data_IF_163422780162
#
_entry.id   IF_163422780162
#
_cell.length_a   1.000
_cell.length_b   1.000
_cell.length_c   1.000
_cell.angle_alpha   90.00
_cell.angle_beta   90.00
_cell.angle_gamma   90.00
#
_symmetry.space_group_name_H-M   'P 1'
#
loop_
_entity.id
_entity.type
_entity.pdbx_description
1 polymer ?
#
# COMPACT_ATOMS: atom_id res chain seq x y z
N UNK A 1 -46.51 -2.25 -5.95
CA UNK A 1 -45.32 -2.30 -4.94
C UNK A 1 -44.27 -1.10 -4.98
N UNK A 2 -44.60 -0.15 -4.65
CA UNK A 2 -43.19 0.83 -4.98
C UNK A 2 -42.14 0.77 -3.35
N UNK A 3 -40.97 0.92 -4.15
CA UNK A 3 -39.65 0.95 -3.81
C UNK A 3 -39.81 1.20 -2.11
N UNK A 4 -39.75 0.29 -0.63
CA UNK A 4 -39.53 0.41 0.10
C UNK A 4 -38.44 0.35 0.58
N UNK A 5 -37.03 0.14 -0.42
CA UNK A 5 -35.84 -0.40 0.29
C UNK A 5 -35.13 1.15 0.00
N UNK A 6 -34.16 1.52 1.05
CA UNK A 6 -33.81 3.26 0.94
C UNK A 6 -32.47 2.62 -0.38
N UNK A 7 -32.21 3.35 -1.24
CA UNK A 7 -31.20 3.71 -1.94
C UNK A 7 -30.21 4.23 -1.41
N UNK A 8 -29.21 4.40 -1.33
CA UNK A 8 -28.09 5.16 -0.83
C UNK A 8 -28.03 6.40 -2.35
N UNK A 9 -27.63 7.40 -1.11
CA UNK A 9 -27.76 8.50 -2.79
C UNK A 9 -26.52 8.51 -3.65
N UNK A 10 -25.46 7.76 -3.73
CA UNK A 10 -24.13 7.96 -4.62
C UNK A 10 -23.60 8.92 -4.35
N UNK A 11 -23.99 9.72 -3.57
CA UNK A 11 -23.20 11.12 -3.63
C UNK A 11 -21.65 10.93 -2.63
N UNK A 12 -20.82 11.10 -3.10
CA UNK A 12 -19.33 10.60 -2.49
C UNK A 12 -18.58 12.50 -2.22
N UNK A 13 -18.46 12.17 -1.12
CA UNK A 13 -18.04 14.26 -0.32
C UNK A 13 -17.19 14.26 -1.28
N UNK A 14 -16.10 15.25 -2.31
CA UNK A 14 -15.56 15.93 -3.19
C UNK A 14 -14.15 15.53 -2.15
N UNK A 15 -14.32 15.99 -1.15
CA UNK A 15 -13.05 16.35 -0.22
C UNK A 15 -12.61 14.62 0.70
N UNK A 16 -14.08 14.15 0.68
CA UNK A 16 -13.12 12.48 1.27
C UNK A 16 -12.47 11.66 -0.11
N UNK A 17 -13.11 11.93 -1.27
CA UNK A 17 -12.66 11.71 -2.64
C UNK A 17 -10.70 11.68 -2.43
N UNK A 18 -10.84 13.55 -2.52
CA UNK A 18 -9.54 13.91 -2.70
C UNK A 18 -8.70 13.65 -1.56
N UNK A 19 -9.02 13.86 -0.71
CA UNK A 19 -8.22 13.55 0.71
C UNK A 19 -8.10 11.96 0.71
N UNK A 20 -8.71 11.22 0.66
CA UNK A 20 -8.33 9.66 0.30
C UNK A 20 -7.48 9.08 -0.76
N UNK A 21 -7.61 9.95 -2.07
CA UNK A 21 -6.66 9.63 -2.94
C UNK A 21 -5.09 10.66 -2.39
N UNK A 22 -5.03 11.53 -2.18
CA UNK A 22 -3.74 12.31 -1.72
C UNK A 22 -2.78 11.68 -0.61
N UNK A 23 -3.76 11.27 0.78
CA UNK A 23 -3.11 10.38 1.81
C UNK A 23 -2.92 8.84 1.60
N UNK A 24 -3.65 8.50 0.57
CA UNK A 24 -3.56 7.18 0.28
C UNK A 24 -2.30 7.18 -1.21
N UNK A 25 -2.04 7.82 -1.66
CA UNK A 25 -0.76 8.62 -2.66
C UNK A 25 0.44 8.34 -1.28
N UNK A 26 0.11 9.23 -0.52
CA UNK A 26 1.41 9.32 0.09
C UNK A 26 1.63 8.14 1.21
N UNK A 27 0.94 7.43 1.52
CA UNK A 27 0.75 6.40 2.20
C UNK A 27 1.55 5.03 1.61
N UNK A 28 0.70 5.25 -0.13
CA UNK A 28 1.50 3.87 -0.82
C UNK A 28 3.10 4.14 -0.91
N UNK A 29 3.95 5.28 -1.37
CA UNK A 29 4.82 5.57 -1.59
C UNK A 29 5.58 5.29 0.10
N UNK A 30 4.96 6.15 1.19
CA UNK A 30 5.91 5.42 2.74
C UNK A 30 5.80 4.22 2.72
N UNK A 31 4.89 3.53 2.55
CA UNK A 31 4.70 1.58 2.52
C UNK A 31 5.98 0.86 1.68
N UNK A 32 5.95 1.62 0.72
CA UNK A 32 6.75 0.92 -1.12
C UNK A 32 8.02 0.95 0.17
N UNK A 33 8.30 1.96 0.57
CA UNK A 33 10.04 2.41 0.92
C UNK A 33 10.09 1.03 2.31
N UNK A 34 9.15 0.78 3.21
CA UNK A 34 9.29 0.50 4.48
C UNK A 34 9.24 -1.31 3.64
N UNK A 35 8.27 -1.65 3.06
CA UNK A 35 8.19 -2.71 2.48
C UNK A 35 9.87 -3.40 1.65
N UNK A 36 10.50 -2.59 1.09
CA UNK A 36 11.93 -2.45 0.25
C UNK A 36 12.94 -2.89 1.56
N UNK A 37 13.09 -1.55 2.82
CA UNK A 37 13.38 -1.70 3.32
C UNK A 37 13.81 -3.23 4.59
N UNK A 38 12.13 -3.68 4.91
CA UNK A 38 12.57 -4.85 5.90
C UNK A 38 12.43 -6.09 5.11
N UNK A 39 12.57 -6.10 3.34
CA UNK A 39 13.45 -7.07 2.28
C UNK A 39 14.40 -7.10 2.59
N UNK A 40 15.11 -5.62 2.19
CA UNK A 40 16.50 -6.10 1.94
C UNK A 40 17.22 -6.13 3.06
N UNK A 41 16.41 -6.07 4.68
CA UNK A 41 17.63 -6.39 5.86
C UNK A 41 17.30 -7.34 6.46
N UNK A 42 16.31 -8.29 6.24
CA UNK A 42 15.92 -9.42 6.81
C UNK A 42 15.53 -10.84 5.89
N UNK A 43 17.28 -11.28 5.79
CA UNK A 43 17.51 -12.70 4.91
C UNK A 43 16.62 -13.46 5.02
N UNK A 44 15.15 -13.35 5.77
CA UNK A 44 14.59 -14.58 5.45
C UNK A 44 13.53 -14.77 4.47
N UNK A 45 13.66 -15.88 3.83
CA UNK A 45 12.66 -15.64 2.49
C UNK A 45 11.06 -16.13 2.92
N UNK A 46 11.17 -17.05 3.56
CA UNK A 46 9.76 -17.43 4.56
C UNK A 46 8.91 -15.77 5.21
N UNK A 47 10.02 -15.34 5.82
CA UNK A 47 9.49 -13.84 6.75
C UNK A 47 8.79 -12.83 5.66
N UNK A 48 8.80 -13.04 3.99
CA UNK A 48 8.54 -12.07 3.39
C UNK A 48 7.22 -12.02 2.97
N UNK A 49 6.94 -12.93 3.50
CA UNK A 49 5.14 -13.43 3.15
C UNK A 49 4.20 -12.21 4.01
N UNK A 50 4.88 -12.90 5.34
CA UNK A 50 4.35 -11.80 6.54
C UNK A 50 5.16 -10.09 6.28
N UNK A 51 5.55 -9.56 5.63
CA UNK A 51 6.13 -8.19 5.32
C UNK A 51 5.39 -8.02 4.10
N UNK A 52 4.91 -8.62 3.23
CA UNK A 52 3.74 -8.23 1.87
C UNK A 52 2.14 -8.34 2.44
N UNK A 53 2.00 -9.27 3.49
CA UNK A 53 0.58 -8.71 4.26
C UNK A 53 0.94 -8.08 4.97
N UNK A 54 1.73 -7.11 5.86
CA UNK A 54 1.61 -6.05 6.62
C UNK A 54 1.81 -4.88 5.60
N UNK A 55 2.47 -5.11 4.26
CA UNK A 55 2.26 -4.44 3.19
C UNK A 55 0.89 -3.66 3.03
N UNK A 56 0.04 -4.64 2.15
CA UNK A 56 -1.27 -4.85 1.69
C UNK A 56 -2.27 -4.41 3.15
N UNK A 57 -2.34 -4.86 4.09
CA UNK A 57 -2.90 -4.49 5.17
C UNK A 57 -2.60 -3.18 5.72
N UNK A 58 -1.29 -2.00 6.04
CA UNK A 58 -1.08 -1.19 6.32
C UNK A 58 -1.70 0.25 5.20
N UNK A 59 -1.58 -0.24 3.62
CA UNK A 59 -2.42 0.92 2.73
C UNK A 59 -3.94 0.06 2.78
N UNK A 60 -4.06 -0.88 3.41
CA UNK A 60 -6.23 -0.96 3.71
C UNK A 60 -6.34 -0.05 5.12
N UNK A 61 -5.78 -0.18 6.20
CA UNK A 61 -5.74 0.69 7.37
C UNK A 61 -6.06 2.13 6.83
N UNK A 62 -5.19 2.70 6.60
CA UNK A 62 -4.90 3.47 6.27
C UNK A 62 -6.01 4.53 5.40
N UNK A 63 -6.43 4.01 3.74
CA UNK A 63 -7.35 4.22 3.30
C UNK A 63 -8.94 3.88 4.48
N UNK A 64 -8.96 2.64 5.14
CA UNK A 64 -10.14 2.44 5.85
C UNK A 64 -10.02 3.89 6.99
N UNK A 65 -9.17 4.60 7.33
CA UNK A 65 -9.18 5.56 8.50
C UNK A 65 -9.48 7.04 7.53
N UNK A 66 -9.21 6.87 6.45
CA UNK A 66 -9.44 7.80 5.87
C UNK A 66 -11.40 8.00 5.24
N UNK A 67 -11.73 6.63 4.94
CA UNK A 67 -13.01 6.52 4.57
C UNK A 67 -13.96 6.91 5.65
N UNK A 68 -13.94 6.44 7.04
CA UNK A 68 -14.29 6.63 8.49
C UNK A 68 -14.12 8.06 8.53
N UNK A 69 -13.32 8.46 8.59
CA UNK A 69 -12.84 10.22 8.97
C UNK A 69 -14.13 11.34 8.04
N UNK A 70 -14.01 11.06 6.49
CA UNK A 70 -14.61 11.98 5.72
C UNK A 70 -15.62 11.14 5.06
N UNK A 71 -16.56 10.15 5.98
CA UNK A 71 -17.89 9.51 6.10
C UNK A 71 -17.88 9.31 4.80
N UNK A 72 -16.84 8.17 3.91
CA UNK A 72 -17.15 7.87 2.10
C UNK A 72 -18.17 6.67 2.60
N UNK A 73 -19.31 6.55 1.96
CA UNK A 73 -20.38 5.82 2.55
C UNK A 73 -20.43 5.09 0.49
N UNK A 74 -19.91 5.56 -0.31
CA UNK A 74 -20.15 5.45 -1.74
C UNK A 74 -19.07 4.01 -1.80
N UNK A 75 -19.66 2.29 -1.59
CA UNK A 75 -18.46 1.46 -2.29
C UNK A 75 -17.94 1.14 -3.38
N UNK A 76 -18.42 1.80 -4.41
CA UNK A 76 -17.95 1.83 -6.00
C UNK A 76 -16.30 2.40 -5.58
N UNK A 77 -16.98 4.03 -5.21
CA UNK A 77 -16.00 4.87 -5.00
C UNK A 77 -15.01 4.78 -4.32
N UNK A 78 -15.43 3.59 -3.09
CA UNK A 78 -14.20 3.58 -2.32
C UNK A 78 -13.30 2.43 -2.68
N UNK A 79 -13.82 1.67 -3.58
CA UNK A 79 -13.04 0.35 -4.43
C UNK A 79 -11.99 0.92 -5.31
N UNK A 80 -12.87 1.69 -6.20
CA UNK A 80 -11.91 2.68 -6.78
C UNK A 80 -10.65 3.54 -6.28
N UNK A 81 -10.68 3.91 -5.32
CA UNK A 81 -9.70 5.08 -4.95
C UNK A 81 -8.70 3.29 -4.66
N UNK A 82 -8.84 2.31 -3.46
CA UNK A 82 -8.50 1.15 -3.16
C UNK A 82 -7.26 0.85 -4.24
N UNK A 83 -8.20 0.50 -4.92
CA UNK A 83 -7.18 -0.25 -6.38
C UNK A 83 -6.46 0.70 -6.88
N UNK A 84 -6.81 2.36 -7.73
CA UNK A 84 -5.74 2.90 -7.73
C UNK A 84 -4.82 3.20 -6.30
N UNK A 85 -4.88 3.18 -5.15
CA UNK A 85 -3.66 3.19 -4.41
C UNK A 85 -2.94 1.66 -4.32
N UNK A 86 -3.62 0.83 -4.18
CA UNK A 86 -2.75 -0.56 -4.01
C UNK A 86 -2.15 -0.71 -6.01
N UNK A 87 -2.51 -0.31 -6.88
CA UNK A 87 -1.92 -0.33 -8.02
C UNK A 87 -0.43 0.60 -8.33
N UNK A 88 -0.88 1.51 -7.21
CA UNK A 88 0.32 3.08 -6.84
C UNK A 88 1.27 2.42 -6.39
N UNK A 89 1.22 1.65 -4.85
CA UNK A 89 2.17 1.09 -4.47
C UNK A 89 2.86 -0.35 -4.86
N UNK A 90 2.25 -0.71 -4.97
CA UNK A 90 2.50 -1.87 -6.04
C UNK A 90 3.74 -1.43 -7.29
N UNK A 91 3.11 -0.48 -7.84
CA UNK A 91 4.71 0.01 -8.55
C UNK A 91 5.31 0.84 -8.46
N UNK A 92 5.40 1.83 -7.29
CA UNK A 92 5.99 2.73 -6.47
C UNK A 92 7.14 1.19 -5.72
N UNK A 93 6.98 0.50 -5.00
CA UNK A 93 7.63 -0.87 -4.42
C UNK A 93 8.72 -1.29 -5.50
N UNK A 94 7.79 -1.59 -6.88
CA UNK A 94 8.83 -2.45 -8.01
C UNK A 94 10.19 -1.39 -8.16
N UNK A 95 9.45 0.15 -8.43
CA UNK A 95 10.26 1.08 -8.97
C UNK A 95 11.44 1.39 -7.82
N UNK A 96 11.14 1.38 -6.42
CA UNK A 96 12.03 1.27 -5.27
C UNK A 96 12.78 0.24 -5.81
N UNK A 97 12.69 -0.87 -5.56
CA UNK A 97 13.49 -1.92 -5.73
C UNK A 97 14.20 -2.25 -7.15
N UNK A 98 13.79 -1.66 -8.23
CA UNK A 98 14.66 -1.94 -9.51
C UNK A 98 15.66 -0.46 -9.36
N UNK A 99 15.52 0.76 -8.48
CA UNK A 99 16.48 1.96 -8.66
C UNK A 99 17.48 1.32 -7.29
N UNK A 100 17.09 0.48 -6.52
CA UNK A 100 18.08 0.16 -5.37
C UNK A 100 19.08 -0.72 -6.40
N UNK A 101 18.57 -2.36 -6.71
CA UNK A 101 19.36 -2.90 -7.55
C UNK A 101 20.24 -2.05 -8.89
N UNK A 102 20.13 -1.32 -9.37
CA UNK A 102 20.66 -0.70 -10.09
C UNK A 102 21.81 0.14 -9.78
N UNK A 103 21.74 0.79 -8.44
CA UNK A 103 23.03 1.69 -7.55
C UNK A 103 23.55 0.34 -6.61
N UNK A 104 22.96 -0.93 -6.38
CA UNK A 104 23.57 -1.38 -5.51
C UNK A 104 24.85 -2.14 -6.50
N UNK A 105 25.79 -2.58 -5.76
CA UNK A 105 27.40 -3.22 -6.74
C UNK A 105 26.97 -4.10 -5.84
N UNK A 106 26.16 -4.68 -5.12
CA UNK A 106 26.22 -6.23 -4.32
C UNK A 106 24.70 -6.61 -4.26
N UNK A 107 24.85 -7.94 -3.87
CA UNK A 107 23.36 -9.08 -3.86
C UNK A 107 22.94 -8.20 -2.57
N UNK A 108 21.15 -8.75 -3.16
CA UNK A 108 20.34 -8.64 -1.98
C UNK A 108 20.59 -9.56 -1.07
N UNK A 109 20.91 -9.41 0.51
CA UNK A 109 21.29 -10.34 1.16
C UNK A 109 22.56 -11.04 1.61
N UNK A 110 23.13 -11.21 -0.05
CA UNK A 110 24.42 -11.95 0.12
C UNK A 110 26.03 -11.15 0.26
N UNK A 111 25.79 -10.22 0.41
CA UNK A 111 27.48 -9.31 0.61
C UNK A 111 27.80 -8.99 2.14
N UNK A 112 26.29 -8.34 2.94
CA UNK A 112 26.52 -8.30 4.35
C UNK A 112 26.18 -9.54 5.44
N UNK A 113 25.73 -10.65 4.85
CA UNK A 113 25.76 -11.96 5.84
C UNK A 113 26.68 -12.81 5.39
N UNK A 114 26.97 -12.71 4.61
CA UNK A 114 28.11 -14.29 4.01
C UNK A 114 29.40 -14.30 4.32
N UNK A 115 29.58 -13.09 4.23
CA UNK A 115 31.24 -12.89 5.40
C UNK A 115 31.59 -13.09 6.47
N UNK A 116 30.27 -13.05 7.70
CA UNK A 116 30.47 -13.69 8.68
C UNK A 116 30.18 -15.32 9.50
N UNK A 117 30.28 -15.97 8.15
CA UNK A 117 30.02 -17.30 9.09
C UNK A 117 30.96 -18.00 8.43
N UNK A 118 31.92 -17.96 7.89
CA UNK A 118 33.03 -18.92 7.71
C UNK A 118 34.56 -18.33 7.71
#
# INVERSE_FOLDING_TARGET
MENLYYKPSGKAPALAFIGSLVLGTISAVVMAIVYIALQWFIPIIYFNVFITLGFGAGIFYVLNFCFKKWKLRNNGIALLITLLVALLAFYAQWALFVSLMYNAEGTMGGDTWVKSSF
#
